data_IF_830071475100
#
_entry.id   IF_830071475100
#
_cell.length_a   1.000
_cell.length_b   1.000
_cell.length_c   1.000
_cell.angle_alpha   90.00
_cell.angle_beta   90.00
_cell.angle_gamma   90.00
#
_symmetry.space_group_name_H-M   'P 1'
#
loop_
_entity.id
_entity.type
_entity.pdbx_description
1 polymer ?
#
# COMPACT_ATOMS: atom_id res chain seq x y z
N UNK A 1 15.15 -17.98 -26.37
CA UNK A 1 13.95 -18.72 -26.39
C UNK A 1 12.97 -16.88 -25.78
N UNK A 2 12.58 -16.30 -26.29
CA UNK A 2 11.25 -15.44 -25.59
C UNK A 2 10.28 -15.43 -24.86
N UNK A 3 9.82 -16.00 -23.82
CA UNK A 3 8.45 -16.54 -23.19
C UNK A 3 7.85 -14.99 -22.93
N UNK A 4 6.72 -14.97 -23.99
CA UNK A 4 6.05 -13.89 -23.22
C UNK A 4 5.34 -14.17 -22.76
N UNK A 5 4.63 -15.18 -22.09
CA UNK A 5 4.66 -15.19 -20.57
C UNK A 5 5.07 -14.68 -19.25
N UNK A 6 6.39 -15.06 -19.29
CA UNK A 6 7.05 -14.70 -18.12
C UNK A 6 7.48 -13.30 -18.05
N UNK A 7 7.20 -11.91 -19.38
CA UNK A 7 7.12 -10.77 -19.07
C UNK A 7 5.50 -10.44 -18.52
N UNK A 8 4.78 -10.87 -18.90
CA UNK A 8 3.47 -10.91 -18.55
C UNK A 8 2.76 -11.19 -16.88
N UNK A 9 3.74 -12.46 -16.58
CA UNK A 9 3.57 -12.75 -15.23
C UNK A 9 4.34 -11.49 -14.21
N UNK A 10 5.43 -11.27 -14.78
CA UNK A 10 6.32 -9.65 -13.93
C UNK A 10 5.45 -9.11 -14.04
N UNK A 11 4.89 -8.43 -15.00
CA UNK A 11 3.95 -7.19 -15.15
C UNK A 11 2.95 -7.67 -14.06
N UNK A 12 2.26 -8.73 -13.95
CA UNK A 12 0.87 -8.95 -13.33
C UNK A 12 1.27 -8.82 -11.71
N UNK A 13 2.89 -9.43 -11.51
CA UNK A 13 3.69 -9.16 -10.07
C UNK A 13 3.47 -7.75 -9.56
N UNK A 14 4.31 -7.52 -10.73
CA UNK A 14 4.71 -5.42 -10.49
C UNK A 14 3.26 -5.02 -9.99
N UNK A 15 2.34 -4.72 -10.87
CA UNK A 15 0.97 -4.57 -10.79
C UNK A 15 0.47 -4.49 -9.25
N UNK A 16 0.32 -6.02 -9.00
CA UNK A 16 -0.37 -6.74 -7.50
C UNK A 16 0.88 -6.20 -6.12
N UNK A 17 1.74 -6.03 -6.63
CA UNK A 17 2.68 -5.47 -5.30
C UNK A 17 2.54 -4.12 -5.23
N UNK A 18 2.39 -3.09 -6.50
CA UNK A 18 1.88 -1.55 -6.54
C UNK A 18 0.71 -1.43 -5.75
N UNK A 19 -0.17 -2.58 -6.30
CA UNK A 19 -1.47 -2.47 -5.36
C UNK A 19 -1.33 -2.77 -4.03
N UNK A 20 -0.88 -3.42 -3.72
CA UNK A 20 -0.32 -3.63 -2.05
C UNK A 20 0.16 -2.79 -1.49
N UNK A 21 0.90 -1.44 -1.91
CA UNK A 21 1.64 -0.62 -1.33
C UNK A 21 0.48 0.57 -0.91
N UNK A 22 -0.98 -0.02 -1.15
CA UNK A 22 -2.19 0.99 -1.10
C UNK A 22 -2.43 0.40 0.77
N UNK A 23 -1.76 -0.76 1.49
CA UNK A 23 -2.11 -1.40 2.19
C UNK A 23 -1.34 -1.04 3.88
N UNK A 24 -1.19 0.00 4.66
CA UNK A 24 -0.47 0.65 5.05
C UNK A 24 0.06 -0.46 5.88
N UNK A 25 -0.72 -2.25 6.12
CA UNK A 25 -0.14 -2.99 7.17
C UNK A 25 1.06 -3.52 6.58
N UNK A 26 1.08 -3.65 5.03
CA UNK A 26 1.90 -4.08 3.96
C UNK A 26 3.00 -3.39 3.68
N UNK A 27 2.77 -1.58 4.24
CA UNK A 27 4.14 -0.79 4.26
C UNK A 27 4.81 -1.10 5.68
N UNK A 28 3.96 -1.32 6.82
CA UNK A 28 4.96 -1.73 7.92
C UNK A 28 5.90 -2.94 8.15
N UNK A 29 4.93 -3.99 7.20
CA UNK A 29 5.56 -5.14 6.91
C UNK A 29 7.16 -5.35 6.56
N UNK A 30 6.51 -4.59 5.51
CA UNK A 30 8.06 -3.71 4.48
C UNK A 30 9.09 -3.30 5.15
N UNK A 31 8.68 -2.41 6.11
CA UNK A 31 10.24 -1.50 7.12
C UNK A 31 10.27 -2.51 8.16
N UNK A 32 9.41 -3.04 8.99
CA UNK A 32 9.98 -4.16 10.05
C UNK A 32 11.18 -5.27 8.97
N UNK A 33 10.53 -5.69 7.90
CA UNK A 33 11.78 -6.70 7.58
C UNK A 33 12.74 -6.04 6.73
N UNK A 34 13.18 -4.68 6.72
CA UNK A 34 14.03 -3.98 6.47
C UNK A 34 14.05 -4.04 4.77
N UNK A 35 13.41 -4.27 4.46
CA UNK A 35 13.28 -4.02 2.26
C UNK A 35 13.89 -2.75 2.52
N UNK A 36 13.36 -1.62 3.18
CA UNK A 36 13.20 0.10 3.00
C UNK A 36 14.10 0.20 2.80
N UNK A 37 15.09 -0.55 3.89
CA UNK A 37 16.81 -0.19 3.22
C UNK A 37 17.74 -0.49 2.73
N UNK A 38 17.16 -1.70 2.10
CA UNK A 38 17.92 -1.80 0.74
C UNK A 38 18.34 -1.26 -0.67
N UNK A 39 19.06 -0.71 -0.67
CA UNK A 39 19.57 -0.14 -1.85
C UNK A 39 19.00 -0.69 -3.38
N UNK A 40 19.09 -2.42 -3.47
CA UNK A 40 18.58 -2.51 -4.17
C UNK A 40 16.87 -2.91 -4.37
N UNK A 41 16.09 -2.87 -3.34
CA UNK A 41 15.06 -2.41 -3.14
C UNK A 41 14.34 -0.93 -3.43
N UNK A 42 15.49 -0.65 -3.21
CA UNK A 42 14.89 1.36 -3.22
C UNK A 42 15.26 1.23 -4.76
N UNK A 43 16.24 0.49 -5.69
CA UNK A 43 16.09 0.97 -6.88
C UNK A 43 14.98 -0.01 -7.99
N UNK A 44 14.28 -0.92 -6.97
CA UNK A 44 13.23 -1.81 -7.93
C UNK A 44 11.66 -0.46 -7.48
N UNK A 45 11.90 0.16 -6.03
CA UNK A 45 10.82 0.97 -6.17
C UNK A 45 10.47 2.13 -6.96
N UNK A 46 12.17 2.86 -7.58
CA UNK A 46 12.51 3.34 -8.49
C UNK A 46 11.83 3.57 -10.01
N UNK A 47 11.86 1.98 -9.81
CA UNK A 47 11.72 1.13 -11.41
C UNK A 47 10.23 1.19 -11.34
N UNK A 48 9.48 1.05 -9.88
CA UNK A 48 8.02 0.55 -10.10
C UNK A 48 7.50 2.54 -10.55
N UNK A 49 8.07 3.45 -10.29
CA UNK A 49 7.72 5.26 -11.22
C UNK A 49 7.06 5.03 -12.56
N UNK A 50 7.36 4.24 -12.60
CA UNK A 50 6.48 4.39 -14.56
C UNK A 50 5.33 3.78 -14.15
N UNK A 51 4.30 3.23 -12.84
CA UNK A 51 2.86 2.89 -13.08
C UNK A 51 2.15 4.83 -12.95
N UNK A 52 3.30 5.60 -13.03
CA UNK A 52 2.75 7.20 -12.54
C UNK A 52 2.60 7.45 -14.17
N UNK A 53 2.62 6.61 -15.28
CA UNK A 53 2.34 7.11 -16.49
C UNK A 53 0.80 6.69 -16.98
N UNK A 54 0.06 7.60 -17.81
CA UNK A 54 -1.42 7.44 -17.77
C UNK A 54 -1.51 6.05 -18.68
N UNK A 55 -0.69 5.31 -19.02
CA UNK A 55 -0.58 4.51 -19.98
C UNK A 55 -0.67 3.14 -19.03
N UNK A 56 -0.23 3.38 -18.12
CA UNK A 56 -0.09 1.81 -16.80
C UNK A 56 -0.69 2.34 -15.51
N UNK A 57 -1.23 3.68 -15.61
CA UNK A 57 -2.04 4.00 -14.30
C UNK A 57 -3.54 3.38 -14.12
N UNK A 58 -4.12 3.15 -15.36
CA UNK A 58 -5.64 2.82 -16.13
C UNK A 58 -5.65 1.18 -15.37
N UNK A 59 -4.58 0.65 -15.27
CA UNK A 59 -4.40 -0.52 -14.39
C UNK A 59 -4.97 -0.42 -12.37
N UNK A 60 -4.24 0.50 -12.15
CA UNK A 60 -4.56 0.70 -10.76
C UNK A 60 -5.52 0.34 -10.21
N UNK A 61 -5.90 -0.20 -9.32
CA UNK A 61 -6.74 -0.31 -8.65
C UNK A 61 -7.24 0.59 -7.66
N UNK A 62 -6.27 1.00 -6.66
CA UNK A 62 -5.71 1.61 -5.50
C UNK A 62 -5.36 2.62 -5.86
N UNK A 63 -6.01 4.40 -5.81
CA UNK A 63 -5.22 5.20 -6.62
C UNK A 63 -4.16 5.39 -5.56
N UNK A 64 -4.01 5.44 -4.17
CA UNK A 64 -3.16 5.85 -3.18
C UNK A 64 -1.86 5.08 -3.04
N UNK A 65 -1.68 4.06 -4.04
CA UNK A 65 -0.80 2.81 -3.90
C UNK A 65 0.36 3.99 -4.55
N UNK A 66 -0.03 5.25 -5.79
CA UNK A 66 0.97 5.69 -6.50
C UNK A 66 1.60 6.54 -5.34
N UNK A 67 0.65 6.79 -4.30
CA UNK A 67 1.13 8.25 -3.23
C UNK A 67 2.21 7.65 -2.45
N UNK A 68 2.17 6.50 -1.85
CA UNK A 68 2.62 5.65 -1.34
C UNK A 68 4.25 5.26 -1.95
N UNK A 69 3.76 4.87 -3.36
CA UNK A 69 5.28 4.47 -3.87
C UNK A 69 5.71 6.05 -3.86
N UNK A 70 5.50 7.00 -4.28
CA UNK A 70 6.42 8.41 -4.20
C UNK A 70 6.90 8.85 -2.85
N UNK A 71 6.15 8.39 -1.60
CA UNK A 71 6.71 8.93 -0.63
C UNK A 71 7.81 7.82 -0.09
N UNK A 72 7.56 6.55 -0.52
CA UNK A 72 8.34 6.08 -0.30
C UNK A 72 10.48 5.90 -0.70
N UNK A 73 10.32 6.68 -1.53
CA UNK A 73 11.61 7.30 -2.41
C UNK A 73 12.14 8.33 -1.17
N UNK A 74 11.45 9.08 -0.29
CA UNK A 74 11.52 9.86 0.62
C UNK A 74 12.35 8.84 2.12
N UNK A 75 13.81 9.25 2.04
CA UNK A 75 14.60 8.26 3.04
C UNK A 75 13.80 8.84 4.48
N UNK A 76 13.03 9.91 4.94
CA UNK A 76 12.44 10.33 6.07
C UNK A 76 11.32 9.44 6.07
N UNK A 77 10.55 9.15 5.00
CA UNK A 77 9.50 8.75 5.39
C UNK A 77 9.59 7.55 5.56
N UNK A 78 10.41 5.88 4.77
CA UNK A 78 10.67 5.12 5.33
C UNK A 78 11.31 4.80 6.83
N UNK A 79 12.20 6.28 7.18
CA UNK A 79 12.69 6.13 8.63
C UNK A 79 11.60 6.14 9.87
N UNK A 80 10.84 7.08 9.05
CA UNK A 80 8.89 7.01 9.54
C UNK A 80 8.47 6.18 10.24
N UNK A 81 7.93 5.13 8.68
CA UNK A 81 7.59 3.89 8.66
C UNK A 81 7.96 3.36 9.91
N UNK A 82 9.36 2.95 9.94
CA UNK A 82 9.73 2.55 11.61
C UNK A 82 9.20 2.83 12.84
N UNK A 83 9.06 3.84 12.87
CA UNK A 83 8.59 4.74 13.76
C UNK A 83 7.01 4.10 14.41
N UNK A 84 6.61 3.92 15.42
CA UNK A 84 5.49 2.87 16.04
C UNK A 84 4.60 4.25 15.92
N UNK A 85 3.79 3.88 15.20
CA UNK A 85 2.45 5.32 14.84
C UNK A 85 1.78 4.88 13.86
N UNK A 86 2.77 4.86 12.72
CA UNK A 86 1.94 5.45 11.15
C UNK A 86 1.14 4.20 10.88
N UNK A 87 0.80 2.56 11.71
CA UNK A 87 -0.66 2.04 12.12
C UNK A 87 -1.38 2.88 12.52
N UNK A 88 -1.08 3.42 13.70
CA UNK A 88 -2.95 4.33 14.36
C UNK A 88 -2.87 5.37 13.48
N UNK A 89 -2.14 5.94 12.34
CA UNK A 89 -2.40 7.13 11.20
C UNK A 89 -3.49 6.68 10.18
N UNK A 90 -2.75 5.07 9.48
CA UNK A 90 -3.65 5.29 8.31
C UNK A 90 -4.66 4.09 9.00
N UNK A 91 -4.72 3.16 9.70
CA UNK A 91 -5.94 2.60 10.74
C UNK A 91 -7.08 3.84 10.66
N UNK A 92 -6.58 4.90 11.38
CA UNK A 92 -7.74 6.36 11.51
C UNK A 92 -8.14 6.73 10.62
N UNK A 93 -6.96 6.72 9.33
CA UNK A 93 -7.61 7.30 7.95
C UNK A 93 -8.90 6.11 7.23
N UNK A 94 -8.13 5.07 7.41
CA UNK A 94 -9.41 3.98 7.27
C UNK A 94 -10.58 3.60 7.55
N UNK A 95 -10.21 4.15 9.07
CA UNK A 95 -11.46 3.89 9.94
C UNK A 95 -12.69 5.15 9.60
N UNK A 96 -12.07 6.53 9.31
CA UNK A 96 -12.52 7.34 8.65
C UNK A 96 -13.48 7.42 7.54
N UNK A 97 -12.69 6.63 6.70
CA UNK A 97 -13.40 6.19 5.43
C UNK A 97 -14.65 5.64 5.68
N UNK A 98 -14.46 4.32 6.47
CA UNK A 98 -15.49 3.53 6.61
C UNK A 98 -16.89 4.17 7.27
N UNK A 99 -16.38 5.28 8.01
CA UNK A 99 -17.87 6.41 8.76
C UNK A 99 -17.97 6.93 7.78
N UNK A 100 -17.64 7.44 6.71
CA UNK A 100 -18.16 8.27 5.92
C UNK A 100 -18.80 7.25 4.50
N UNK A 101 -18.70 6.24 4.11
CA UNK A 101 -18.35 5.17 3.10
C UNK A 101 -19.34 3.90 3.14
N UNK A 102 -20.03 3.77 4.28
CA UNK A 102 -21.13 2.85 4.10
C UNK A 102 -22.49 3.52 4.21
N UNK A 103 -23.47 4.07 3.34
CA UNK A 103 -24.74 3.87 4.22
C UNK A 103 -25.18 2.72 4.28
N UNK A 104 -25.83 2.63 6.44
CA UNK A 104 -25.85 1.95 6.63
C UNK A 104 -26.51 0.70 5.89
N UNK A 105 -25.53 -0.39 6.59
CA UNK A 105 -26.28 -2.34 7.11
C UNK A 105 -26.66 -1.50 8.48
N UNK A 106 -27.38 -1.50 8.66
CA UNK A 106 -28.13 -1.95 10.41
C UNK A 106 -27.47 -3.08 11.25
N UNK A 107 -27.29 -3.30 12.04
CA UNK A 107 -27.50 -4.25 13.25
C UNK A 107 -26.39 -4.90 13.64
N UNK A 108 -25.76 -4.10 14.54
CA UNK A 108 -24.93 -4.84 15.35
C UNK A 108 -24.95 -4.75 17.12
N UNK A 109 -25.91 -5.42 17.35
CA UNK A 109 -26.56 -5.73 18.64
C UNK A 109 -25.20 -5.15 19.88
N UNK A 110 -26.02 -4.03 20.51
CA UNK A 110 -25.46 -3.14 21.87
C UNK A 110 -25.23 -4.34 22.70
N UNK A 111 -24.43 -5.02 22.95
CA UNK A 111 -24.27 -5.87 24.38
C UNK A 111 -23.90 -5.37 25.77
N UNK A 112 -25.56 -5.14 26.10
CA UNK A 112 -25.84 -4.91 27.28
C UNK A 112 -25.24 -6.28 28.12
N UNK A 113 -23.73 -5.67 29.42
CA UNK A 113 -23.58 -6.75 29.93
C UNK A 113 -22.86 -5.80 31.01
N UNK A 114 -23.15 -5.66 32.16
CA UNK A 114 -23.04 -6.19 33.45
C UNK A 114 -21.75 -5.59 34.12
N UNK A 115 -22.04 -4.44 35.28
CA UNK A 115 -22.26 -4.69 36.37
C UNK A 115 -22.78 -3.16 37.14
#
# INVERSE_FOLDING_TARGET
MNQPTQDRERFLLDLEFVNALASPLYLQHLAQARYLEDEAFIGYLTYLQYWHEPQYSKYIIYPHCLHFLGLLQRKEFRAALCQKGVKELIESQQFHFWQHGCPSRDGAPQKEGTV
#
